data_IF_596986533483
#
_entry.id   IF_596986533483
#
_cell.length_a   1.000
_cell.length_b   1.000
_cell.length_c   1.000
_cell.angle_alpha   90.00
_cell.angle_beta   90.00
_cell.angle_gamma   90.00
#
_symmetry.space_group_name_H-M   'P 1'
#
loop_
_entity.id
_entity.type
_entity.pdbx_description
1 polymer ?
#
# COMPACT_ATOMS: atom_id res chain seq x y z
N UNK A 1 40.68 12.65 0.23
CA UNK A 1 39.45 12.11 1.02
C UNK A 1 38.04 10.99 0.00
N UNK A 2 38.11 10.01 -0.02
CA UNK A 2 37.14 8.99 -0.80
C UNK A 2 35.51 9.14 -0.87
N UNK A 3 34.77 9.90 -1.37
CA UNK A 3 33.33 10.14 -1.22
C UNK A 3 32.89 9.32 -1.61
N UNK A 4 32.43 8.29 -0.28
CA UNK A 4 31.81 6.72 -0.50
C UNK A 4 30.12 7.59 -0.61
N UNK A 5 29.97 7.71 -1.71
CA UNK A 5 28.89 7.47 -2.33
C UNK A 5 27.91 6.46 -2.23
N UNK A 6 26.86 6.64 -1.25
CA UNK A 6 26.41 5.05 -1.20
C UNK A 6 24.71 5.40 -2.04
N UNK A 7 24.93 4.27 -2.47
CA UNK A 7 23.43 3.63 -3.63
C UNK A 7 21.96 4.31 -3.21
N UNK A 8 21.98 4.15 -2.17
CA UNK A 8 20.60 4.57 -1.12
C UNK A 8 20.32 5.68 -1.00
N UNK A 9 20.05 6.89 -0.94
CA UNK A 9 19.10 8.09 -0.38
C UNK A 9 18.07 7.83 0.57
N UNK A 10 18.01 8.40 1.94
CA UNK A 10 17.28 8.22 2.46
C UNK A 10 16.03 8.99 2.23
N UNK A 11 16.02 9.76 1.12
CA UNK A 11 15.33 10.66 0.35
C UNK A 11 14.23 9.96 -0.61
N UNK A 12 14.99 8.89 -1.63
CA UNK A 12 14.50 7.88 -2.17
C UNK A 12 13.94 6.93 -1.51
N UNK A 13 14.45 6.68 -0.35
CA UNK A 13 13.21 5.42 0.27
C UNK A 13 11.89 6.10 1.01
N UNK A 14 11.81 7.34 1.35
CA UNK A 14 10.92 7.81 2.03
C UNK A 14 9.72 8.23 0.79
N UNK A 15 10.43 8.40 -0.31
CA UNK A 15 9.57 8.71 -1.44
C UNK A 15 8.59 7.45 -1.55
N UNK A 16 9.70 6.50 -1.52
CA UNK A 16 8.97 4.60 -2.03
C UNK A 16 7.91 4.15 -0.74
N UNK A 17 7.91 5.10 0.00
CA UNK A 17 7.49 4.62 1.21
C UNK A 17 5.91 5.81 1.07
N UNK A 18 6.29 6.84 0.81
CA UNK A 18 4.85 7.61 0.57
C UNK A 18 3.99 6.90 -0.24
N UNK A 19 4.79 6.94 -1.34
CA UNK A 19 4.15 5.88 -2.76
C UNK A 19 3.25 4.55 -2.44
N UNK A 20 3.73 4.01 -1.78
CA UNK A 20 3.15 2.53 -1.09
C UNK A 20 2.21 3.09 -0.30
N UNK A 21 2.19 3.94 0.64
CA UNK A 21 0.71 4.15 1.22
C UNK A 21 0.34 4.77 1.02
N UNK A 22 0.22 5.61 -0.38
CA UNK A 22 -0.92 6.63 -0.47
C UNK A 22 -1.87 6.10 -1.79
N UNK A 23 -0.60 4.62 -2.67
CA UNK A 23 -1.17 3.64 -3.07
C UNK A 23 -2.74 2.53 -3.04
N UNK A 24 -2.10 2.58 -1.34
CA UNK A 24 -2.71 1.91 0.04
C UNK A 24 -4.41 2.33 0.00
N UNK A 25 -3.99 3.78 0.38
CA UNK A 25 -5.27 4.67 0.29
C UNK A 25 -6.26 4.60 -0.22
N UNK A 26 -5.56 4.92 -1.52
CA UNK A 26 -6.23 5.37 -2.85
C UNK A 26 -6.80 4.72 -3.49
N UNK A 27 -6.45 2.78 -3.14
CA UNK A 27 -7.08 1.83 -3.90
C UNK A 27 -8.50 1.30 -3.12
N UNK A 28 -8.02 1.16 -1.64
CA UNK A 28 -9.31 1.16 -0.40
C UNK A 28 -10.41 2.46 -0.98
N UNK A 29 -10.23 3.32 -0.92
CA UNK A 29 -11.28 4.49 -0.77
C UNK A 29 -11.81 4.14 -2.65
N UNK A 30 -11.31 3.65 -3.32
CA UNK A 30 -11.75 3.31 -4.96
C UNK A 30 -12.86 2.21 -5.18
N UNK A 31 -12.13 1.43 -4.08
CA UNK A 31 -13.49 0.41 -4.46
C UNK A 31 -14.06 0.22 -3.51
N UNK A 32 -14.23 1.20 -2.41
CA UNK A 32 -14.96 0.98 -1.24
C UNK A 32 -16.55 2.63 -2.25
N UNK A 33 -15.53 3.54 -2.86
CA UNK A 33 -16.45 4.31 -3.30
C UNK A 33 -17.50 3.49 -5.03
N UNK A 34 -16.34 2.53 -5.20
CA UNK A 34 -17.52 2.02 -6.86
C UNK A 34 -18.18 0.90 -5.85
N UNK A 35 -18.38 -0.03 -4.70
CA UNK A 35 -19.11 -0.70 -4.08
C UNK A 35 -20.28 0.61 -3.55
N UNK A 36 -20.42 1.62 -2.79
CA UNK A 36 -21.24 2.08 -2.58
C UNK A 36 -22.07 2.71 -4.16
N UNK A 37 -21.34 3.28 -5.19
CA UNK A 37 -22.07 3.27 -6.04
C UNK A 37 -23.04 2.29 -6.66
N UNK A 38 -22.70 1.44 -6.93
CA UNK A 38 -22.78 -0.20 -7.01
C UNK A 38 -24.21 -0.53 -6.63
N UNK A 39 -24.05 -0.58 -5.14
CA UNK A 39 -25.30 -0.72 -4.34
C UNK A 39 -26.12 -0.18 -4.11
N UNK A 40 -25.84 1.23 -4.51
CA UNK A 40 -27.15 2.73 -5.60
C UNK A 40 -27.66 1.99 -5.91
N UNK A 41 -26.95 2.05 -7.51
CA UNK A 41 -27.78 1.30 -8.55
C UNK A 41 -28.71 -0.27 -8.94
N UNK A 42 -27.96 -0.62 -7.61
CA UNK A 42 -28.58 -1.96 -7.52
C UNK A 42 -29.97 -1.99 -6.19
N UNK A 43 -30.25 -0.81 -5.76
CA UNK A 43 -31.36 -1.04 -4.58
C UNK A 43 -32.46 -1.63 -4.98
N UNK A 44 -33.19 -1.50 -6.14
CA UNK A 44 -34.19 -1.91 -6.61
C UNK A 44 -34.40 -3.19 -6.85
N UNK A 45 -33.38 -3.91 -6.81
CA UNK A 45 -33.56 -5.51 -7.03
C UNK A 45 -34.14 -5.98 -5.96
N UNK A 46 -34.37 -7.19 -6.19
CA UNK A 46 -35.07 -8.40 -5.27
C UNK A 46 -33.66 -8.43 -4.31
N UNK A 47 -34.00 -8.26 -3.03
CA UNK A 47 -33.42 -9.33 -2.14
C UNK A 47 -32.67 -10.80 -2.12
N UNK A 48 -34.44 -11.36 -2.67
CA UNK A 48 -34.04 -12.39 -2.57
C UNK A 48 -33.83 -13.35 -4.28
N UNK A 49 -33.38 -12.31 -4.97
CA UNK A 49 -32.73 -12.78 -6.49
C UNK A 49 -31.41 -13.30 -6.58
N UNK A 50 -30.99 -14.05 -7.15
CA UNK A 50 -30.16 -15.09 -7.40
C UNK A 50 -28.87 -13.65 -8.26
N UNK A 51 -29.09 -12.62 -8.49
CA UNK A 51 -28.44 -11.67 -8.98
C UNK A 51 -27.88 -10.93 -7.94
N UNK A 52 -29.05 -10.43 -6.20
CA UNK A 52 -28.64 -9.91 -5.41
C UNK A 52 -27.63 -10.92 -4.87
N UNK A 53 -27.56 -12.46 -4.73
CA UNK A 53 -26.62 -12.90 -3.67
C UNK A 53 -25.59 -12.97 -4.32
N UNK A 54 -25.35 -12.80 -6.00
CA UNK A 54 -24.36 -13.27 -6.40
C UNK A 54 -23.38 -12.03 -6.41
N UNK A 55 -24.05 -11.01 -6.06
CA UNK A 55 -23.19 -9.47 -6.28
C UNK A 55 -22.58 -9.55 -4.50
N UNK A 56 -23.23 -10.07 -3.93
CA UNK A 56 -22.99 -9.77 -1.99
C UNK A 56 -21.89 -10.74 -2.13
N UNK A 57 -21.74 -11.74 -2.81
CA UNK A 57 -20.69 -12.88 -3.01
C UNK A 57 -19.06 -12.16 -3.82
N UNK A 58 -19.73 -11.63 -4.67
CA UNK A 58 -19.02 -10.51 -5.45
C UNK A 58 -18.17 -9.40 -4.74
N UNK A 59 -19.43 -8.33 -3.83
CA UNK A 59 -18.59 -7.19 -2.78
C UNK A 59 -17.66 -8.06 -1.65
N UNK A 60 -17.81 -9.07 -1.32
CA UNK A 60 -17.49 -9.80 -0.15
C UNK A 60 -15.64 -10.82 -0.64
N UNK A 61 -15.48 -10.88 -1.87
CA UNK A 61 -14.20 -11.12 -2.32
C UNK A 61 -13.55 -10.16 -2.66
N UNK A 62 -14.24 -8.99 -3.76
CA UNK A 62 -13.63 -7.95 -3.79
C UNK A 62 -13.08 -7.31 -2.64
N UNK A 63 -14.09 -7.08 -1.69
CA UNK A 63 -13.15 -6.62 -0.07
C UNK A 63 -12.01 -7.05 0.02
N UNK A 64 -12.28 -8.68 0.38
CA UNK A 64 -11.02 -9.43 0.60
C UNK A 64 -9.79 -9.40 -0.21
N UNK A 65 -9.86 -8.86 -1.47
CA UNK A 65 -8.73 -9.34 -2.19
C UNK A 65 -8.12 -7.67 -2.34
N UNK A 66 -8.99 -6.25 -1.91
CA UNK A 66 -8.49 -5.25 -1.56
C UNK A 66 -8.02 -4.66 -0.25
N UNK A 67 -8.21 -5.78 1.01
CA UNK A 67 -7.56 -5.75 1.98
C UNK A 67 -6.55 -6.34 1.55
N UNK A 68 -6.26 -7.80 1.05
CA UNK A 68 -5.38 -8.33 1.02
C UNK A 68 -3.69 -7.78 0.12
N UNK A 69 -4.49 -6.59 -1.11
CA UNK A 69 -3.48 -6.20 -1.78
C UNK A 69 -2.81 -4.54 -0.71
N UNK A 70 -4.25 -3.72 0.01
CA UNK A 70 -4.11 -2.99 1.18
C UNK A 70 -2.15 -3.50 2.06
N UNK A 71 -2.88 -4.82 2.53
CA UNK A 71 -1.49 -5.27 3.45
C UNK A 71 -0.46 -5.37 2.69
N UNK A 72 -0.49 -5.68 1.21
CA UNK A 72 0.84 -6.10 0.88
C UNK A 72 1.69 -5.11 0.34
N UNK A 73 0.99 -3.85 -0.03
CA UNK A 73 1.76 -2.78 0.09
C UNK A 73 2.36 -1.74 1.17
N UNK A 74 1.45 -2.10 2.27
CA UNK A 74 1.57 -1.23 3.73
C UNK A 74 3.06 -2.70 3.97
N UNK A 75 3.24 -3.90 3.77
CA UNK A 75 4.13 -4.57 4.16
C UNK A 75 5.23 -4.24 3.35
N UNK A 76 5.33 -4.01 1.70
CA UNK A 76 6.32 -3.15 1.47
C UNK A 76 7.14 -2.05 1.62
N UNK A 77 6.01 -1.16 2.19
CA UNK A 77 6.37 0.36 3.06
C UNK A 77 7.28 0.19 4.30
N UNK A 78 7.11 -1.02 5.04
CA UNK A 78 7.61 -1.44 6.09
C UNK A 78 8.71 -2.00 5.51
N UNK A 79 8.79 -2.53 4.67
CA UNK A 79 10.42 -2.83 4.32
C UNK A 79 11.08 -2.31 4.03
N UNK A 80 11.14 -0.84 3.14
CA UNK A 80 11.72 -0.02 3.17
C UNK A 80 11.89 0.99 3.90
N UNK A 81 11.11 1.08 5.01
CA UNK A 81 11.76 1.68 6.14
C UNK A 81 12.97 1.25 6.93
N UNK A 82 12.81 -0.40 7.12
CA UNK A 82 13.86 -1.45 7.36
C UNK A 82 15.06 -1.16 6.62
N UNK A 83 15.21 -0.46 5.00
CA UNK A 83 16.03 -0.81 4.27
C UNK A 83 16.67 0.69 4.47
N UNK A 84 15.90 1.55 4.64
CA UNK A 84 16.17 2.99 5.05
C UNK A 84 16.94 3.39 6.64
N UNK A 85 16.72 2.37 7.36
CA UNK A 85 17.35 2.70 8.68
C UNK A 85 18.61 1.63 8.77
N UNK A 86 18.82 0.41 8.17
CA UNK A 86 20.13 0.38 7.65
C UNK A 86 21.03 0.75 6.79
N UNK A 87 20.63 1.42 5.31
CA UNK A 87 21.45 1.81 4.81
C UNK A 87 22.09 3.77 5.87
N UNK A 88 20.97 3.83 6.52
CA UNK A 88 21.53 5.35 7.67
C UNK A 88 22.62 4.56 8.45
N UNK A 89 22.59 3.15 9.05
CA UNK A 89 23.52 3.25 9.78
C UNK A 89 24.92 2.51 9.69
N UNK A 90 24.86 2.23 8.41
CA UNK A 90 25.71 2.17 7.54
C UNK A 90 26.82 3.52 7.04
N UNK A 91 25.74 4.70 6.76
CA UNK A 91 26.79 5.76 6.44
C UNK A 91 27.19 6.47 8.07
N UNK A 92 26.23 6.44 9.21
CA UNK A 92 26.85 6.70 10.53
C UNK A 92 28.31 6.25 10.56
N UNK A 93 28.14 4.67 10.69
CA UNK A 93 29.22 3.69 10.98
C UNK A 93 31.01 4.11 10.30
N UNK A 94 30.67 4.07 8.64
CA UNK A 94 31.47 4.75 7.88
C UNK A 94 31.84 5.75 7.99
N UNK A 95 31.55 6.93 8.56
CA UNK A 95 32.17 8.47 8.68
C UNK A 95 32.60 8.27 10.07
N UNK A 96 31.93 7.54 11.05
CA UNK A 96 32.80 7.34 12.74
C UNK A 96 33.87 6.48 12.01
N UNK A 97 34.74 6.21 10.87
CA UNK A 97 35.83 5.36 10.73
C UNK A 97 36.35 6.22 10.07
N UNK A 98 36.11 7.11 9.62
CA UNK A 98 36.93 8.57 8.59
C UNK A 98 37.35 9.35 9.88
N UNK A 99 36.70 10.11 10.93
CA UNK A 99 36.99 10.89 11.82
C UNK A 99 38.43 10.05 12.95
#
# INVERSE_FOLDING_TARGET
MSNISLKFSATAAQEIINLLDEQATELQETVDSTRRDVDGLITQWDTRSDSRAAQVDFDARLAQRTTEVVETLQAGARAMEKIASLAHDAEVRATAIMD
#
